data_IF_400408638772
#
_entry.id   IF_400408638772
#
_cell.length_a   1.000
_cell.length_b   1.000
_cell.length_c   1.000
_cell.angle_alpha   90.00
_cell.angle_beta   90.00
_cell.angle_gamma   90.00
#
_symmetry.space_group_name_H-M   'P 1'
#
loop_
_entity.id
_entity.type
_entity.pdbx_description
1 polymer ?
2 water ?
#
# COMPACT_ATOMS: atom_id res chain seq x y z
N UNK A 5 7.27 -39.53 8.91
CA UNK A 5 8.08 -38.75 9.85
C UNK A 5 7.29 -38.22 11.06
N UNK A 6 8.11 -37.69 11.94
CA UNK A 6 7.92 -37.04 13.22
C UNK A 6 8.76 -35.77 13.05
N UNK A 7 9.61 -35.90 12.02
CA UNK A 7 10.55 -34.85 11.58
C UNK A 7 9.91 -33.97 10.47
N UNK A 8 8.65 -34.24 10.23
CA UNK A 8 7.70 -33.63 9.35
C UNK A 8 7.04 -32.49 10.17
N UNK A 9 7.07 -32.78 11.46
CA UNK A 9 6.56 -31.83 12.46
C UNK A 9 7.67 -30.79 12.56
N UNK A 10 8.88 -31.25 12.28
CA UNK A 10 10.06 -30.41 12.31
C UNK A 10 9.92 -29.36 11.21
N UNK A 11 9.91 -29.80 9.97
CA UNK A 11 9.75 -28.94 8.82
C UNK A 11 8.54 -28.01 8.94
N UNK A 12 7.41 -28.49 9.42
CA UNK A 12 6.16 -27.74 9.56
C UNK A 12 6.27 -26.51 10.48
N UNK A 13 6.96 -26.71 11.56
CA UNK A 13 7.24 -25.80 12.65
C UNK A 13 8.19 -24.73 12.21
N UNK A 14 9.28 -25.04 11.62
CA UNK A 14 10.25 -24.05 11.13
C UNK A 14 9.63 -23.21 10.02
N UNK A 15 8.67 -23.79 9.30
CA UNK A 15 7.92 -23.17 8.22
C UNK A 15 6.93 -22.16 8.77
N UNK A 16 6.17 -22.43 9.81
CA UNK A 16 5.19 -21.51 10.39
C UNK A 16 5.94 -20.28 10.97
N UNK A 17 7.19 -20.57 11.35
CA UNK A 17 7.98 -19.47 11.89
C UNK A 17 8.19 -18.49 10.76
N UNK A 18 8.40 -18.99 9.53
CA UNK A 18 8.61 -18.11 8.35
C UNK A 18 7.31 -17.41 8.02
N UNK A 19 6.18 -18.09 8.11
CA UNK A 19 4.89 -17.46 7.79
C UNK A 19 4.64 -16.39 8.84
N UNK A 20 4.85 -16.66 10.12
CA UNK A 20 4.62 -15.63 11.17
C UNK A 20 5.53 -14.44 10.90
N UNK A 21 6.75 -14.61 10.55
CA UNK A 21 7.68 -13.53 10.25
C UNK A 21 7.27 -12.64 9.08
N UNK A 22 6.66 -13.23 8.11
CA UNK A 22 6.14 -12.67 6.89
C UNK A 22 5.03 -11.75 7.42
N UNK A 23 4.23 -12.25 8.31
CA UNK A 23 3.11 -11.54 8.98
C UNK A 23 3.63 -10.29 9.68
N UNK A 24 4.75 -10.22 10.35
CA UNK A 24 5.31 -9.05 10.99
C UNK A 24 5.77 -8.03 9.95
N UNK A 25 6.70 -8.47 9.13
CA UNK A 25 7.25 -7.59 8.07
C UNK A 25 6.11 -6.90 7.34
N UNK A 26 5.17 -7.65 6.80
CA UNK A 26 4.05 -7.17 6.04
C UNK A 26 2.98 -6.52 6.88
N UNK A 27 2.95 -6.83 8.14
CA UNK A 27 1.95 -6.24 9.06
C UNK A 27 2.32 -4.76 9.27
N UNK A 28 3.60 -4.48 9.17
CA UNK A 28 4.12 -3.10 9.27
C UNK A 28 3.40 -2.17 8.28
N UNK A 29 3.05 -2.58 7.10
CA UNK A 29 2.39 -1.76 6.13
C UNK A 29 0.92 -2.08 6.07
N UNK A 30 0.54 -3.33 6.29
CA UNK A 30 -0.91 -3.65 6.09
C UNK A 30 -1.61 -3.63 7.42
N UNK A 31 -0.86 -3.67 8.50
CA UNK A 31 -1.53 -3.64 9.78
C UNK A 31 -1.74 -4.94 10.51
N UNK A 32 -2.28 -4.81 11.72
CA UNK A 32 -2.56 -5.84 12.69
C UNK A 32 -3.52 -6.86 12.13
N UNK A 33 -4.53 -6.46 11.42
CA UNK A 33 -5.44 -7.53 10.93
C UNK A 33 -4.63 -8.52 10.11
N UNK A 34 -3.69 -8.08 9.29
CA UNK A 34 -2.87 -8.89 8.42
C UNK A 34 -1.95 -9.72 9.29
N UNK A 35 -1.42 -9.01 10.27
CA UNK A 35 -0.49 -9.76 11.17
C UNK A 35 -1.28 -10.96 11.64
N UNK A 36 -2.53 -10.83 12.03
CA UNK A 36 -3.40 -11.88 12.54
C UNK A 36 -3.75 -12.95 11.52
N UNK A 37 -4.10 -12.61 10.31
CA UNK A 37 -4.42 -13.67 9.36
C UNK A 37 -3.18 -14.52 9.14
N UNK A 38 -2.04 -13.84 8.98
CA UNK A 38 -0.80 -14.58 8.72
C UNK A 38 -0.46 -15.49 9.86
N UNK A 39 -0.73 -15.11 11.09
CA UNK A 39 -0.36 -15.94 12.28
C UNK A 39 -1.37 -17.05 12.40
N UNK A 40 -2.60 -16.86 12.06
CA UNK A 40 -3.60 -17.91 12.10
C UNK A 40 -3.21 -18.95 11.06
N UNK A 41 -2.68 -18.50 9.93
CA UNK A 41 -2.22 -19.38 8.84
C UNK A 41 -1.03 -20.25 9.31
N UNK A 42 -0.08 -19.61 9.93
CA UNK A 42 1.13 -20.18 10.49
C UNK A 42 0.79 -21.20 11.55
N UNK A 43 -0.26 -21.16 12.35
CA UNK A 43 -0.67 -22.14 13.33
C UNK A 43 -1.22 -23.37 12.62
N UNK A 44 -2.03 -23.15 11.61
CA UNK A 44 -2.55 -24.25 10.77
C UNK A 44 -1.39 -25.07 10.20
N UNK A 45 -0.39 -24.37 9.68
CA UNK A 45 0.78 -25.06 9.09
C UNK A 45 1.40 -25.94 10.18
N UNK A 46 1.69 -25.28 11.26
CA UNK A 46 2.33 -25.80 12.46
C UNK A 46 1.73 -27.17 12.81
N UNK A 47 0.41 -27.21 12.83
CA UNK A 47 -0.34 -28.40 13.21
C UNK A 47 -0.94 -29.11 12.01
N UNK A 48 -0.23 -29.17 10.92
CA UNK A 48 -0.85 -29.81 9.73
C UNK A 48 -0.57 -31.28 9.65
N UNK A 49 0.36 -31.81 10.40
CA UNK A 49 0.67 -33.26 10.31
C UNK A 49 -0.63 -34.05 10.33
N UNK A 50 -0.69 -34.95 9.35
CA UNK A 50 -1.81 -35.83 9.10
C UNK A 50 -2.98 -35.28 8.31
N UNK A 51 -3.06 -34.02 8.01
CA UNK A 51 -4.13 -33.36 7.24
C UNK A 51 -3.64 -33.42 5.78
N UNK A 52 -4.55 -33.14 4.85
CA UNK A 52 -4.15 -33.18 3.43
C UNK A 52 -4.51 -31.82 2.80
N UNK A 53 -3.63 -31.36 1.92
CA UNK A 53 -3.92 -30.05 1.29
C UNK A 53 -5.19 -30.13 0.48
N UNK A 54 -5.95 -29.07 0.33
CA UNK A 54 -7.17 -29.02 -0.45
C UNK A 54 -6.95 -29.26 -1.94
N UNK A 55 -7.96 -29.79 -2.59
CA UNK A 55 -7.98 -30.12 -4.02
C UNK A 55 -7.69 -28.94 -4.95
N UNK A 56 -7.02 -29.25 -6.05
CA UNK A 56 -6.63 -28.30 -7.09
C UNK A 56 -7.91 -27.50 -7.29
N UNK A 57 -9.03 -28.14 -7.46
CA UNK A 57 -10.26 -27.34 -7.69
C UNK A 57 -10.76 -26.51 -6.51
N UNK A 58 -10.53 -26.95 -5.29
CA UNK A 58 -11.02 -26.16 -4.12
C UNK A 58 -10.13 -24.93 -3.94
N UNK A 59 -8.85 -25.20 -4.15
CA UNK A 59 -7.74 -24.28 -4.09
C UNK A 59 -7.88 -23.10 -5.05
N UNK A 60 -8.22 -23.34 -6.31
CA UNK A 60 -8.37 -22.27 -7.31
C UNK A 60 -9.61 -21.46 -6.95
N UNK A 61 -10.56 -22.12 -6.39
CA UNK A 61 -11.81 -21.49 -5.93
C UNK A 61 -11.54 -20.42 -4.87
N UNK A 62 -10.89 -20.77 -3.78
CA UNK A 62 -10.59 -19.81 -2.69
C UNK A 62 -9.67 -18.73 -3.24
N UNK A 63 -8.63 -19.14 -3.96
CA UNK A 63 -7.68 -18.18 -4.52
C UNK A 63 -8.40 -17.18 -5.44
N UNK A 64 -9.24 -17.66 -6.32
CA UNK A 64 -9.96 -16.74 -7.21
C UNK A 64 -10.81 -15.75 -6.44
N UNK A 65 -11.20 -16.00 -5.20
CA UNK A 65 -12.00 -14.93 -4.56
C UNK A 65 -11.10 -13.69 -4.42
N UNK A 66 -9.81 -13.94 -4.33
CA UNK A 66 -8.88 -12.83 -4.16
C UNK A 66 -8.39 -12.21 -5.46
N UNK A 67 -7.69 -13.01 -6.23
CA UNK A 67 -7.07 -12.50 -7.47
C UNK A 67 -8.06 -11.82 -8.38
N UNK A 68 -9.26 -12.37 -8.44
CA UNK A 68 -10.32 -11.80 -9.31
C UNK A 68 -11.03 -10.64 -8.67
N UNK A 69 -10.52 -10.09 -7.59
CA UNK A 69 -11.18 -8.99 -6.89
C UNK A 69 -10.59 -7.68 -7.39
N UNK A 70 -11.45 -6.86 -7.95
CA UNK A 70 -11.06 -5.56 -8.51
C UNK A 70 -10.05 -4.78 -7.71
N UNK A 71 -10.17 -4.82 -6.36
CA UNK A 71 -9.19 -4.03 -5.60
C UNK A 71 -7.81 -4.62 -5.81
N UNK A 72 -7.75 -5.84 -6.31
CA UNK A 72 -6.49 -6.55 -6.55
C UNK A 72 -5.84 -6.47 -7.92
N UNK A 73 -6.38 -5.65 -8.80
CA UNK A 73 -5.83 -5.43 -10.16
C UNK A 73 -4.50 -4.79 -9.83
N UNK A 74 -3.39 -5.41 -10.08
CA UNK A 74 -2.03 -4.92 -9.84
C UNK A 74 -1.61 -4.12 -11.07
N UNK A 75 -0.90 -3.03 -10.86
CA UNK A 75 -0.45 -2.21 -12.00
C UNK A 75 0.87 -2.80 -12.50
N UNK A 76 1.23 -2.49 -13.73
CA UNK A 76 2.45 -2.99 -14.34
C UNK A 76 3.73 -2.76 -13.57
N UNK A 77 3.86 -1.57 -13.02
CA UNK A 77 5.09 -1.26 -12.26
C UNK A 77 5.19 -2.23 -11.09
N UNK A 78 4.11 -2.39 -10.36
CA UNK A 78 4.07 -3.32 -9.19
C UNK A 78 4.40 -4.77 -9.58
N UNK A 79 3.67 -5.11 -10.65
CA UNK A 79 3.80 -6.43 -11.32
C UNK A 79 5.24 -6.59 -11.76
N UNK A 80 5.85 -5.57 -12.31
CA UNK A 80 7.26 -5.65 -12.74
C UNK A 80 8.20 -5.71 -11.56
N UNK A 81 7.82 -5.18 -10.41
CA UNK A 81 8.74 -5.16 -9.24
C UNK A 81 8.80 -6.53 -8.60
N UNK A 82 7.68 -7.17 -8.57
CA UNK A 82 7.45 -8.51 -7.99
C UNK A 82 8.06 -9.59 -8.85
N UNK A 83 7.98 -9.50 -10.16
CA UNK A 83 8.57 -10.44 -11.12
C UNK A 83 10.08 -10.45 -10.99
N UNK A 84 10.68 -9.30 -10.94
CA UNK A 84 12.10 -8.96 -10.82
C UNK A 84 12.60 -9.48 -9.51
N UNK A 85 11.77 -9.31 -8.48
CA UNK A 85 12.15 -9.85 -7.15
C UNK A 85 12.25 -11.35 -7.41
N UNK A 86 11.38 -12.05 -8.07
CA UNK A 86 11.51 -13.52 -8.37
C UNK A 86 12.69 -13.86 -9.28
N UNK A 87 12.85 -13.19 -10.41
CA UNK A 87 13.95 -13.37 -11.35
C UNK A 87 15.27 -13.23 -10.62
N UNK A 88 15.30 -12.49 -9.54
CA UNK A 88 16.56 -12.36 -8.79
C UNK A 88 16.69 -13.57 -7.84
N UNK A 89 15.72 -14.46 -7.77
CA UNK A 89 15.98 -15.60 -6.88
C UNK A 89 16.80 -16.67 -7.60
N UNK A 90 17.82 -17.14 -6.93
CA UNK A 90 18.73 -18.21 -7.34
C UNK A 90 18.23 -19.43 -6.52
N UNK A 91 17.49 -20.30 -7.20
CA UNK A 91 16.92 -21.50 -6.58
C UNK A 91 17.96 -22.33 -5.84
N UNK A 92 19.14 -22.56 -6.41
CA UNK A 92 20.13 -23.36 -5.69
C UNK A 92 20.36 -22.68 -4.33
N UNK A 93 20.68 -21.40 -4.44
CA UNK A 93 20.96 -20.52 -3.30
C UNK A 93 19.83 -20.58 -2.26
N UNK A 94 18.63 -20.37 -2.79
CA UNK A 94 17.47 -20.40 -1.90
C UNK A 94 17.29 -21.74 -1.23
N UNK A 95 17.61 -22.81 -1.93
CA UNK A 95 17.50 -24.21 -1.45
C UNK A 95 18.52 -24.38 -0.31
N UNK A 96 19.71 -23.83 -0.60
CA UNK A 96 20.79 -23.87 0.38
C UNK A 96 20.30 -23.09 1.60
N UNK A 97 19.81 -21.87 1.51
CA UNK A 97 19.40 -21.19 2.76
C UNK A 97 18.37 -21.94 3.56
N UNK A 98 17.41 -22.58 2.90
CA UNK A 98 16.36 -23.34 3.59
C UNK A 98 17.04 -24.54 4.26
N UNK A 99 18.09 -25.03 3.63
CA UNK A 99 18.86 -26.17 4.14
C UNK A 99 19.45 -25.83 5.50
N UNK A 100 19.93 -24.62 5.64
CA UNK A 100 20.52 -24.07 6.88
C UNK A 100 19.53 -23.86 8.00
N UNK A 101 18.28 -23.66 7.69
CA UNK A 101 17.17 -23.45 8.61
C UNK A 101 16.89 -24.84 9.22
N UNK A 102 17.00 -25.84 8.35
CA UNK A 102 16.75 -27.20 8.80
C UNK A 102 16.93 -28.31 7.78
N UNK A 103 17.62 -29.33 8.23
CA UNK A 103 17.92 -30.56 7.51
C UNK A 103 16.72 -31.04 6.66
N UNK A 104 15.56 -31.00 7.25
CA UNK A 104 14.24 -31.40 6.76
C UNK A 104 13.78 -30.69 5.49
N UNK A 105 14.42 -29.57 5.20
CA UNK A 105 14.05 -28.84 3.95
C UNK A 105 14.88 -29.58 2.91
N UNK A 106 15.85 -30.34 3.34
CA UNK A 106 16.65 -31.09 2.36
C UNK A 106 15.91 -32.33 1.84
N UNK A 107 14.82 -32.12 1.16
CA UNK A 107 13.99 -33.09 0.49
C UNK A 107 14.57 -33.28 -0.93
N UNK A 108 14.16 -34.43 -1.48
CA UNK A 108 14.55 -34.83 -2.83
C UNK A 108 13.97 -33.85 -3.89
N UNK A 109 14.94 -33.30 -4.58
CA UNK A 109 14.83 -32.33 -5.68
C UNK A 109 14.21 -31.01 -5.25
N UNK A 110 14.58 -30.55 -4.05
CA UNK A 110 14.07 -29.27 -3.55
C UNK A 110 14.47 -28.10 -4.48
N UNK A 111 15.69 -28.08 -5.00
CA UNK A 111 16.14 -27.04 -5.89
C UNK A 111 15.25 -26.82 -7.14
N UNK A 112 14.59 -27.86 -7.57
CA UNK A 112 13.77 -27.85 -8.78
C UNK A 112 12.39 -27.45 -8.36
N UNK A 113 12.01 -27.81 -7.14
CA UNK A 113 10.69 -27.41 -6.60
C UNK A 113 10.66 -25.88 -6.52
N UNK A 114 11.69 -25.34 -5.92
CA UNK A 114 11.90 -23.90 -5.72
C UNK A 114 11.76 -23.25 -7.08
N UNK A 115 12.64 -23.65 -7.94
CA UNK A 115 12.71 -23.19 -9.35
C UNK A 115 11.34 -23.24 -9.98
N UNK A 116 10.49 -24.24 -9.77
CA UNK A 116 9.16 -24.25 -10.36
C UNK A 116 8.24 -23.26 -9.72
N UNK A 117 8.35 -23.02 -8.42
CA UNK A 117 7.50 -22.03 -7.71
C UNK A 117 7.80 -20.63 -8.27
N UNK A 118 9.09 -20.37 -8.41
CA UNK A 118 9.70 -19.14 -8.92
C UNK A 118 9.16 -18.83 -10.29
N UNK A 119 9.35 -19.80 -11.17
CA UNK A 119 8.88 -19.70 -12.58
C UNK A 119 7.38 -19.60 -12.75
N UNK A 120 6.58 -20.30 -11.96
CA UNK A 120 5.12 -20.19 -12.10
C UNK A 120 4.50 -19.02 -11.38
N UNK A 121 5.32 -18.39 -10.51
CA UNK A 121 4.89 -17.16 -9.76
C UNK A 121 5.09 -16.04 -10.78
N UNK A 122 6.26 -16.10 -11.44
CA UNK A 122 6.60 -15.14 -12.51
C UNK A 122 5.49 -15.16 -13.56
N UNK A 123 5.03 -16.35 -13.93
CA UNK A 123 3.97 -16.55 -14.92
C UNK A 123 2.65 -15.97 -14.45
N UNK A 124 2.38 -16.08 -13.17
CA UNK A 124 1.21 -15.66 -12.42
C UNK A 124 1.10 -14.15 -12.45
N UNK A 125 2.24 -13.53 -12.22
CA UNK A 125 2.31 -12.06 -12.23
C UNK A 125 2.14 -11.57 -13.68
N UNK A 126 2.91 -12.14 -14.61
CA UNK A 126 2.87 -11.79 -16.01
C UNK A 126 1.59 -12.07 -16.73
N UNK A 127 0.85 -13.14 -16.58
CA UNK A 127 -0.38 -13.41 -17.33
C UNK A 127 -1.63 -13.47 -16.47
N UNK A 128 -1.46 -13.26 -15.18
CA UNK A 128 -2.55 -13.30 -14.19
C UNK A 128 -3.07 -14.71 -14.06
N UNK A 129 -2.37 -15.74 -14.50
CA UNK A 129 -2.86 -17.13 -14.39
C UNK A 129 -2.10 -17.88 -13.29
N UNK A 130 -2.91 -18.13 -12.26
CA UNK A 130 -2.41 -18.80 -11.02
C UNK A 130 -2.53 -20.30 -11.06
N UNK A 131 -3.20 -20.85 -12.07
CA UNK A 131 -3.33 -22.30 -12.31
C UNK A 131 -2.03 -23.06 -12.23
N UNK A 132 -1.09 -22.78 -13.12
CA UNK A 132 0.19 -23.46 -13.10
C UNK A 132 0.89 -23.47 -11.75
N UNK A 133 0.84 -22.49 -10.87
CA UNK A 133 1.49 -22.48 -9.55
C UNK A 133 0.79 -23.52 -8.63
N UNK A 134 -0.53 -23.43 -8.60
CA UNK A 134 -1.40 -24.27 -7.81
C UNK A 134 -1.23 -25.74 -8.21
N UNK A 135 -1.40 -26.04 -9.49
CA UNK A 135 -1.21 -27.35 -10.09
C UNK A 135 0.22 -27.79 -9.77
N UNK A 136 1.20 -26.95 -9.69
CA UNK A 136 2.55 -27.45 -9.35
C UNK A 136 2.59 -28.12 -7.99
N UNK A 137 2.05 -27.50 -6.93
CA UNK A 137 2.03 -28.03 -5.58
C UNK A 137 1.20 -29.37 -5.52
N UNK A 138 -0.01 -29.26 -6.04
CA UNK A 138 -0.90 -30.39 -5.94
C UNK A 138 -0.26 -31.60 -6.61
N UNK A 139 0.52 -31.37 -7.63
CA UNK A 139 1.13 -32.46 -8.42
C UNK A 139 2.22 -33.14 -7.61
N UNK A 140 2.82 -32.44 -6.68
CA UNK A 140 3.86 -33.07 -5.82
C UNK A 140 3.12 -34.06 -4.91
N UNK A 141 1.89 -33.75 -4.50
CA UNK A 141 1.07 -34.55 -3.61
C UNK A 141 0.48 -35.69 -4.46
N UNK A 142 0.10 -35.46 -5.68
CA UNK A 142 -0.44 -36.45 -6.59
C UNK A 142 0.69 -37.47 -6.82
N UNK A 143 1.92 -37.09 -6.89
CA UNK A 143 3.10 -37.90 -7.09
C UNK A 143 3.70 -38.59 -5.87
N UNK A 144 3.12 -38.47 -4.68
CA UNK A 144 3.69 -39.11 -3.52
C UNK A 144 4.39 -38.34 -2.43
N UNK A 145 4.55 -37.05 -2.60
CA UNK A 145 5.19 -36.21 -1.54
C UNK A 145 4.04 -36.00 -0.54
N UNK A 146 4.35 -36.12 0.73
CA UNK A 146 3.34 -35.98 1.82
C UNK A 146 2.72 -34.58 1.74
N UNK A 147 1.47 -34.38 1.87
CA UNK A 147 0.76 -33.12 1.82
C UNK A 147 1.58 -32.23 2.75
N UNK A 148 1.91 -32.69 3.91
CA UNK A 148 2.70 -31.98 4.91
C UNK A 148 3.95 -31.34 4.32
N UNK A 149 4.71 -32.13 3.61
CA UNK A 149 5.96 -31.63 3.00
C UNK A 149 5.69 -30.68 1.84
N UNK A 150 4.70 -30.90 1.02
CA UNK A 150 4.32 -30.09 -0.15
C UNK A 150 4.00 -28.72 0.44
N UNK A 151 3.03 -28.65 1.33
CA UNK A 151 2.66 -27.43 2.03
C UNK A 151 3.88 -26.72 2.61
N UNK A 152 4.63 -27.52 3.30
CA UNK A 152 5.89 -27.20 3.97
C UNK A 152 6.69 -26.38 3.01
N UNK A 153 7.23 -27.04 2.00
CA UNK A 153 8.11 -26.46 0.97
C UNK A 153 7.54 -25.28 0.19
N UNK A 154 6.33 -25.46 -0.20
CA UNK A 154 5.63 -24.45 -1.00
C UNK A 154 5.79 -23.17 -0.22
N UNK A 155 5.27 -23.26 0.99
CA UNK A 155 5.14 -22.23 2.04
C UNK A 155 6.44 -21.58 2.45
N UNK A 156 7.48 -22.33 2.75
CA UNK A 156 8.75 -21.79 3.11
C UNK A 156 9.30 -20.95 1.96
N UNK A 157 9.09 -21.43 0.73
CA UNK A 157 9.57 -20.80 -0.49
C UNK A 157 9.02 -19.39 -0.63
N UNK A 158 7.74 -19.27 -0.49
CA UNK A 158 6.96 -18.04 -0.59
C UNK A 158 7.22 -17.15 0.64
N UNK A 159 7.52 -17.76 1.76
CA UNK A 159 7.76 -17.08 3.00
C UNK A 159 9.15 -16.49 2.86
N UNK A 160 10.11 -17.19 2.29
CA UNK A 160 11.48 -16.66 2.09
C UNK A 160 11.60 -15.52 1.06
N UNK A 161 10.80 -15.56 0.01
CA UNK A 161 10.68 -14.57 -1.06
C UNK A 161 10.17 -13.28 -0.45
N UNK A 162 9.12 -13.28 0.32
CA UNK A 162 8.45 -12.22 1.06
C UNK A 162 9.30 -11.52 2.12
N UNK A 163 10.10 -12.29 2.81
CA UNK A 163 11.05 -11.85 3.82
C UNK A 163 12.17 -11.08 3.12
N UNK A 164 12.62 -11.56 1.97
CA UNK A 164 13.71 -10.89 1.24
C UNK A 164 13.21 -9.71 0.43
N UNK A 165 11.93 -9.50 0.26
CA UNK A 165 11.40 -8.38 -0.52
C UNK A 165 11.93 -7.04 0.02
N UNK A 166 12.36 -6.30 -0.98
CA UNK A 166 12.88 -4.95 -0.84
C UNK A 166 12.14 -4.12 -1.88
N UNK A 167 10.84 -4.16 -2.03
CA UNK A 167 10.19 -3.34 -3.05
C UNK A 167 9.41 -2.30 -2.23
N UNK A 168 8.93 -1.33 -2.99
CA UNK A 168 8.17 -0.22 -2.41
C UNK A 168 7.11 -0.77 -1.49
N UNK A 169 6.55 0.02 -0.61
CA UNK A 169 5.52 -0.36 0.35
C UNK A 169 4.19 -0.79 -0.23
N UNK A 170 3.64 -0.17 -1.24
CA UNK A 170 2.37 -0.63 -1.80
C UNK A 170 2.56 -2.02 -2.40
N UNK A 171 3.73 -2.22 -3.00
CA UNK A 171 4.16 -3.45 -3.65
C UNK A 171 4.32 -4.51 -2.58
N UNK A 172 4.92 -4.32 -1.45
CA UNK A 172 5.01 -5.34 -0.39
C UNK A 172 3.65 -5.73 0.16
N UNK A 173 2.71 -4.83 0.11
CA UNK A 173 1.34 -4.93 0.56
C UNK A 173 0.54 -5.88 -0.27
N UNK A 174 0.66 -5.64 -1.57
CA UNK A 174 0.01 -6.49 -2.60
C UNK A 174 0.66 -7.89 -2.64
N UNK A 175 1.97 -8.03 -2.60
CA UNK A 175 2.61 -9.31 -2.53
C UNK A 175 2.05 -10.07 -1.31
N UNK A 176 2.21 -9.46 -0.13
CA UNK A 176 1.79 -10.04 1.16
C UNK A 176 0.37 -10.58 1.08
N UNK A 177 -0.54 -9.90 0.41
CA UNK A 177 -1.93 -10.28 0.26
C UNK A 177 -2.09 -11.55 -0.60
N UNK A 178 -1.43 -11.65 -1.74
CA UNK A 178 -1.46 -12.79 -2.65
C UNK A 178 -0.71 -13.96 -2.02
N UNK A 179 0.34 -13.78 -1.29
CA UNK A 179 1.10 -14.82 -0.65
C UNK A 179 0.24 -15.43 0.45
N UNK A 180 -0.49 -14.66 1.19
CA UNK A 180 -1.39 -15.25 2.19
C UNK A 180 -2.51 -16.02 1.49
N UNK A 181 -3.01 -15.55 0.37
CA UNK A 181 -4.10 -16.15 -0.42
C UNK A 181 -3.65 -17.45 -1.03
N UNK A 182 -2.51 -17.58 -1.65
CA UNK A 182 -1.93 -18.80 -2.28
C UNK A 182 -1.83 -19.91 -1.23
N UNK A 183 -1.17 -19.62 -0.12
CA UNK A 183 -0.98 -20.56 1.01
C UNK A 183 -2.32 -20.90 1.61
N UNK A 184 -3.07 -19.91 2.03
CA UNK A 184 -4.39 -20.05 2.65
C UNK A 184 -5.29 -20.94 1.86
N UNK A 185 -5.23 -20.95 0.57
CA UNK A 185 -6.02 -21.76 -0.36
C UNK A 185 -5.85 -23.26 -0.16
N UNK A 186 -4.65 -23.69 0.19
CA UNK A 186 -4.38 -25.11 0.38
C UNK A 186 -4.92 -25.70 1.66
N UNK A 187 -5.17 -24.82 2.61
CA UNK A 187 -5.61 -25.05 3.98
C UNK A 187 -7.08 -24.90 4.39
N UNK A 188 -7.69 -23.74 4.15
CA UNK A 188 -9.08 -23.45 4.49
C UNK A 188 -9.49 -22.22 3.68
N UNK A 189 -10.72 -22.24 3.23
CA UNK A 189 -11.26 -21.13 2.45
C UNK A 189 -11.52 -19.91 3.33
N UNK A 190 -11.37 -20.11 4.61
CA UNK A 190 -11.58 -19.14 5.69
C UNK A 190 -10.69 -17.93 5.43
N UNK A 191 -9.47 -18.25 5.14
CA UNK A 191 -8.38 -17.32 4.87
C UNK A 191 -8.78 -16.36 3.77
N UNK A 192 -9.39 -16.82 2.68
CA UNK A 192 -9.82 -15.99 1.56
C UNK A 192 -10.84 -14.95 1.98
N UNK A 193 -11.81 -15.38 2.75
CA UNK A 193 -12.86 -14.55 3.31
C UNK A 193 -12.32 -13.51 4.28
N UNK A 194 -11.41 -13.87 5.17
CA UNK A 194 -10.73 -12.99 6.13
C UNK A 194 -9.86 -11.95 5.39
N UNK A 195 -9.01 -12.28 4.43
CA UNK A 195 -8.25 -11.29 3.68
C UNK A 195 -9.23 -10.36 3.00
N UNK A 196 -10.27 -10.87 2.43
CA UNK A 196 -11.30 -10.12 1.71
C UNK A 196 -12.10 -9.15 2.53
N UNK A 197 -12.64 -9.73 3.58
CA UNK A 197 -13.46 -8.97 4.52
C UNK A 197 -12.54 -8.09 5.35
N UNK A 198 -11.52 -8.62 6.01
CA UNK A 198 -10.71 -7.73 6.84
C UNK A 198 -9.70 -6.84 6.18
N UNK A 199 -9.36 -7.02 4.92
CA UNK A 199 -8.22 -6.22 4.45
C UNK A 199 -8.44 -5.51 3.14
N UNK A 200 -8.75 -6.28 2.13
CA UNK A 200 -8.99 -5.80 0.78
C UNK A 200 -10.20 -4.87 0.84
N UNK A 201 -11.18 -5.20 1.65
CA UNK A 201 -12.40 -4.36 1.68
C UNK A 201 -12.96 -4.27 3.09
N UNK B 5 -1.78 39.44 10.67
CA UNK B 5 -0.40 39.50 10.11
C UNK B 5 0.50 38.52 10.85
N UNK B 6 0.15 38.21 12.09
CA UNK B 6 0.85 37.21 12.89
C UNK B 6 -0.24 36.25 13.38
N UNK B 7 -1.45 36.46 12.88
CA UNK B 7 -2.60 35.58 13.15
C UNK B 7 -2.84 34.77 11.86
N UNK B 8 -1.85 34.82 11.02
CA UNK B 8 -1.47 34.26 9.76
C UNK B 8 -0.46 33.15 10.15
N UNK B 9 0.32 33.50 11.15
CA UNK B 9 1.34 32.64 11.76
C UNK B 9 0.62 31.49 12.49
N UNK B 10 -0.53 31.83 13.05
CA UNK B 10 -1.42 30.96 13.76
C UNK B 10 -2.06 30.04 12.73
N UNK B 11 -2.65 30.62 11.69
CA UNK B 11 -3.26 29.83 10.61
C UNK B 11 -2.24 28.81 10.16
N UNK B 12 -0.98 29.16 9.97
CA UNK B 12 0.08 28.27 9.51
C UNK B 12 0.42 27.21 10.53
N UNK B 13 0.63 27.66 11.73
CA UNK B 13 0.94 26.81 12.89
C UNK B 13 0.02 25.59 12.88
N UNK B 14 -1.24 25.89 12.96
CA UNK B 14 -2.40 25.03 12.99
C UNK B 14 -2.51 24.11 11.79
N UNK B 15 -2.12 24.62 10.64
CA UNK B 15 -2.16 23.85 9.39
C UNK B 15 -0.97 22.88 9.42
N UNK B 16 0.13 23.36 10.02
CA UNK B 16 1.33 22.50 10.11
C UNK B 16 0.96 21.33 11.05
N UNK B 17 0.16 21.54 12.08
CA UNK B 17 -0.33 20.53 13.04
C UNK B 17 -1.18 19.49 12.35
N UNK B 18 -2.10 19.83 11.46
CA UNK B 18 -2.91 18.94 10.66
C UNK B 18 -2.02 18.11 9.72
N UNK B 19 -1.13 18.74 9.00
CA UNK B 19 -0.26 17.97 8.09
C UNK B 19 0.65 17.08 8.90
N UNK B 20 1.12 17.41 10.06
CA UNK B 20 2.01 16.52 10.82
C UNK B 20 1.13 15.36 11.26
N UNK B 21 -0.15 15.67 11.45
CA UNK B 21 -1.16 14.68 11.85
C UNK B 21 -1.46 13.62 10.78
N UNK B 22 -1.58 14.01 9.54
CA UNK B 22 -1.81 13.17 8.38
C UNK B 22 -0.56 12.28 8.32
N UNK B 23 0.59 12.84 8.62
CA UNK B 23 1.92 12.19 8.67
C UNK B 23 1.89 11.07 9.70
N UNK B 24 1.23 11.24 10.83
CA UNK B 24 1.06 10.23 11.86
C UNK B 24 0.09 9.16 11.31
N UNK B 25 -1.09 9.59 10.92
CA UNK B 25 -2.08 8.63 10.43
C UNK B 25 -1.52 7.69 9.37
N UNK B 26 -1.09 8.21 8.21
CA UNK B 26 -0.63 7.45 7.08
C UNK B 26 0.71 6.79 7.28
N UNK B 27 1.54 7.47 8.01
CA UNK B 27 2.92 7.02 8.28
C UNK B 27 2.79 5.69 9.02
N UNK B 28 1.58 5.44 9.54
CA UNK B 28 1.37 4.19 10.25
C UNK B 28 1.41 3.08 9.19
N UNK B 29 1.09 3.37 7.94
CA UNK B 29 1.05 2.45 6.81
C UNK B 29 2.25 2.50 5.89
N UNK B 30 2.56 3.67 5.37
CA UNK B 30 3.67 3.94 4.49
C UNK B 30 4.97 4.01 5.27
N UNK B 31 4.97 4.11 6.56
CA UNK B 31 6.18 4.16 7.34
C UNK B 31 6.77 5.48 7.76
N UNK B 32 7.93 5.38 8.38
CA UNK B 32 8.67 6.47 8.92
C UNK B 32 9.21 7.44 7.89
N UNK B 33 9.55 6.98 6.69
CA UNK B 33 10.09 7.85 5.64
C UNK B 33 8.98 8.90 5.31
N UNK B 34 7.78 8.35 5.13
CA UNK B 34 6.64 9.17 4.78
C UNK B 34 6.40 10.14 5.90
N UNK B 35 6.60 9.69 7.12
CA UNK B 35 6.39 10.44 8.36
C UNK B 35 7.27 11.69 8.40
N UNK B 36 8.52 11.44 8.03
CA UNK B 36 9.59 12.42 7.90
C UNK B 36 9.25 13.45 6.82
N UNK B 37 8.91 12.98 5.65
CA UNK B 37 8.57 13.86 4.52
C UNK B 37 7.45 14.78 5.00
N UNK B 38 6.38 14.26 5.49
CA UNK B 38 5.24 15.03 5.97
C UNK B 38 5.58 15.96 7.11
N UNK B 39 6.57 15.67 7.92
CA UNK B 39 6.93 16.53 9.04
C UNK B 39 7.73 17.67 8.42
N UNK B 40 8.41 17.38 7.34
CA UNK B 40 9.19 18.44 6.63
C UNK B 40 8.26 19.40 5.87
N UNK B 41 7.24 18.96 5.20
CA UNK B 41 6.27 19.80 4.51
C UNK B 41 5.72 20.74 5.60
N UNK B 42 5.31 20.16 6.72
CA UNK B 42 4.76 20.81 7.90
C UNK B 42 5.72 21.85 8.49
N UNK B 43 7.01 21.65 8.46
CA UNK B 43 7.95 22.66 8.98
C UNK B 43 7.89 23.83 7.98
N UNK B 44 7.92 23.48 6.73
CA UNK B 44 7.86 24.47 5.67
C UNK B 44 6.58 25.27 5.89
N UNK B 45 5.45 24.63 6.06
CA UNK B 45 4.20 25.38 6.23
C UNK B 45 4.30 26.32 7.40
N UNK B 46 4.80 25.87 8.52
CA UNK B 46 4.90 26.63 9.77
C UNK B 46 5.53 28.01 9.68
N UNK B 47 6.62 28.01 8.97
CA UNK B 47 7.53 29.10 8.66
C UNK B 47 7.36 29.67 7.25
N UNK B 48 6.14 29.70 6.75
CA UNK B 48 5.87 30.21 5.40
C UNK B 48 5.31 31.63 5.35
N UNK B 49 5.38 32.36 6.48
CA UNK B 49 4.81 33.72 6.39
C UNK B 49 5.70 34.57 5.48
N UNK B 50 5.01 35.20 4.54
CA UNK B 50 5.66 36.07 3.57
C UNK B 50 6.12 35.37 2.31
N UNK B 51 6.29 34.04 2.33
CA UNK B 51 6.71 33.37 1.09
C UNK B 51 5.48 33.40 0.19
N UNK B 52 5.67 32.96 -1.00
CA UNK B 52 4.76 32.83 -2.13
C UNK B 52 4.75 31.38 -2.59
N UNK B 53 3.62 30.89 -3.01
CA UNK B 53 3.47 29.49 -3.48
C UNK B 53 4.07 29.39 -4.87
N UNK B 54 4.63 28.28 -5.31
CA UNK B 54 5.21 28.20 -6.65
C UNK B 54 4.08 28.38 -7.62
N UNK B 55 4.38 28.86 -8.81
CA UNK B 55 3.51 29.13 -9.95
C UNK B 55 2.90 27.79 -10.35
N UNK B 56 1.85 27.84 -11.10
CA UNK B 56 1.12 26.68 -11.56
C UNK B 56 1.96 25.72 -12.37
N UNK B 57 2.78 26.27 -13.26
CA UNK B 57 3.60 25.49 -14.18
C UNK B 57 4.66 24.71 -13.41
N UNK B 58 5.21 25.41 -12.43
CA UNK B 58 6.23 24.85 -11.55
C UNK B 58 5.63 23.73 -10.69
N UNK B 59 4.50 23.96 -10.11
CA UNK B 59 3.77 23.07 -9.22
C UNK B 59 3.41 21.85 -10.06
N UNK B 60 2.91 22.09 -11.25
CA UNK B 60 2.54 20.95 -12.11
C UNK B 60 3.76 20.10 -12.49
N UNK B 61 4.88 20.81 -12.69
CA UNK B 61 6.14 20.17 -13.06
C UNK B 61 6.39 19.09 -12.01
N UNK B 62 6.45 19.53 -10.79
CA UNK B 62 6.69 18.74 -9.63
C UNK B 62 5.69 17.61 -9.44
N UNK B 63 4.42 17.95 -9.50
CA UNK B 63 3.38 16.93 -9.26
C UNK B 63 3.41 15.88 -10.35
N UNK B 64 3.85 16.26 -11.54
CA UNK B 64 3.85 15.32 -12.69
C UNK B 64 4.81 14.16 -12.43
N UNK B 65 5.90 14.45 -11.80
CA UNK B 65 6.92 13.49 -11.43
C UNK B 65 6.31 12.28 -10.69
N UNK B 66 5.39 12.60 -9.79
CA UNK B 66 4.64 11.67 -8.97
C UNK B 66 3.42 11.11 -9.68
N UNK B 67 2.54 12.00 -10.09
CA UNK B 67 1.29 11.60 -10.72
C UNK B 67 1.48 10.90 -12.05
N UNK B 68 2.64 11.02 -12.62
CA UNK B 68 2.87 10.36 -13.93
C UNK B 68 3.81 9.19 -13.72
N UNK B 69 4.05 8.88 -12.46
CA UNK B 69 4.87 7.74 -12.03
C UNK B 69 3.92 6.58 -12.34
N UNK B 70 4.44 5.59 -13.04
CA UNK B 70 3.59 4.45 -13.47
C UNK B 70 3.08 3.64 -12.29
N UNK B 71 3.90 3.57 -11.26
CA UNK B 71 3.61 2.87 -10.02
C UNK B 71 2.45 3.45 -9.22
N UNK B 72 2.01 4.61 -9.66
CA UNK B 72 0.96 5.44 -9.12
C UNK B 72 -0.32 5.37 -9.96
N UNK B 73 -0.37 4.43 -10.85
CA UNK B 73 -1.61 4.29 -11.69
C UNK B 73 -2.57 3.60 -10.73
N UNK B 74 -3.58 4.23 -10.20
CA UNK B 74 -4.57 3.72 -9.26
C UNK B 74 -5.64 2.83 -9.87
N UNK B 75 -6.12 1.79 -9.19
CA UNK B 75 -7.12 0.90 -9.79
C UNK B 75 -8.48 1.53 -9.54
N UNK B 76 -9.48 1.09 -10.21
CA UNK B 76 -10.82 1.67 -10.15
C UNK B 76 -11.36 1.64 -8.74
N UNK B 77 -11.24 0.52 -8.05
CA UNK B 77 -11.69 0.31 -6.68
C UNK B 77 -11.03 1.25 -5.67
N UNK B 78 -9.78 1.56 -5.80
CA UNK B 78 -9.04 2.48 -4.96
C UNK B 78 -9.46 3.94 -5.21
N UNK B 79 -9.71 4.23 -6.46
CA UNK B 79 -10.13 5.48 -7.03
C UNK B 79 -11.46 5.87 -6.40
N UNK B 80 -12.33 4.90 -6.54
CA UNK B 80 -13.71 4.90 -6.01
C UNK B 80 -13.79 5.19 -4.52
N UNK B 81 -13.00 4.59 -3.74
CA UNK B 81 -12.92 4.73 -2.29
C UNK B 81 -12.48 6.10 -1.86
N UNK B 82 -11.57 6.67 -2.60
CA UNK B 82 -11.00 8.02 -2.31
C UNK B 82 -11.96 9.11 -2.74
N UNK B 83 -12.71 8.81 -3.78
CA UNK B 83 -13.76 9.65 -4.36
C UNK B 83 -14.87 9.63 -3.33
N UNK B 84 -15.41 8.50 -2.91
CA UNK B 84 -16.43 8.41 -1.85
C UNK B 84 -16.02 9.14 -0.56
N UNK B 85 -14.80 9.07 -0.07
CA UNK B 85 -14.39 9.79 1.12
C UNK B 85 -14.67 11.27 0.87
N UNK B 86 -14.38 11.83 -0.28
CA UNK B 86 -14.61 13.22 -0.64
C UNK B 86 -16.09 13.50 -0.70
N UNK B 87 -16.82 12.77 -1.51
CA UNK B 87 -18.29 12.94 -1.61
C UNK B 87 -18.88 13.00 -0.21
N UNK B 88 -18.28 12.39 0.81
CA UNK B 88 -18.81 12.47 2.16
C UNK B 88 -18.20 13.58 2.98
N UNK B 89 -17.80 14.66 2.35
CA UNK B 89 -17.21 15.87 2.91
C UNK B 89 -18.28 17.00 2.72
N UNK B 90 -18.47 17.67 3.82
CA UNK B 90 -19.42 18.76 3.97
C UNK B 90 -18.62 20.04 4.06
N UNK B 91 -18.61 20.75 2.97
CA UNK B 91 -17.83 21.99 2.86
C UNK B 91 -18.28 23.01 3.89
N UNK B 92 -19.57 23.16 4.16
CA UNK B 92 -19.98 24.18 5.16
C UNK B 92 -19.31 23.94 6.51
N UNK B 93 -19.52 22.74 7.02
CA UNK B 93 -19.00 22.25 8.29
C UNK B 93 -17.48 22.35 8.26
N UNK B 94 -16.90 21.87 7.15
CA UNK B 94 -15.43 21.96 7.12
C UNK B 94 -14.99 23.42 7.15
N UNK B 95 -15.60 24.34 6.43
CA UNK B 95 -15.26 25.76 6.46
C UNK B 95 -15.38 26.21 7.92
N UNK B 96 -16.51 25.87 8.51
CA UNK B 96 -16.76 26.21 9.92
C UNK B 96 -15.67 25.84 10.91
N UNK B 97 -15.21 24.59 10.83
CA UNK B 97 -14.13 24.12 11.74
C UNK B 97 -12.81 24.80 11.50
N UNK B 98 -12.43 25.01 10.25
CA UNK B 98 -11.15 25.67 9.93
C UNK B 98 -11.12 27.03 10.60
N UNK B 99 -12.33 27.59 10.56
CA UNK B 99 -12.75 28.90 11.07
C UNK B 99 -12.38 28.99 12.55
N UNK B 100 -12.63 27.89 13.24
CA UNK B 100 -12.33 27.73 14.65
C UNK B 100 -10.82 27.70 14.85
N UNK B 101 -10.15 27.13 13.89
CA UNK B 101 -8.69 27.03 14.03
C UNK B 101 -8.02 28.37 14.13
N UNK B 102 -8.49 29.30 13.31
CA UNK B 102 -7.91 30.66 13.27
C UNK B 102 -8.88 31.54 12.51
N UNK B 103 -9.03 32.75 12.96
CA UNK B 103 -9.93 33.74 12.34
C UNK B 103 -9.48 33.99 10.91
N UNK B 104 -8.20 33.83 10.60
CA UNK B 104 -7.63 33.99 9.27
C UNK B 104 -8.11 33.00 8.23
N UNK B 105 -8.80 31.93 8.61
CA UNK B 105 -9.33 30.96 7.65
C UNK B 105 -10.64 31.52 7.16
N UNK B 106 -11.14 32.58 7.79
CA UNK B 106 -12.46 33.10 7.33
C UNK B 106 -12.39 34.16 6.24
N UNK B 107 -11.79 33.87 5.10
CA UNK B 107 -11.65 34.76 3.94
C UNK B 107 -12.99 34.67 3.23
N UNK B 108 -13.23 35.44 2.20
CA UNK B 108 -14.54 35.40 1.52
C UNK B 108 -14.61 34.15 0.67
N UNK B 109 -15.83 33.75 0.47
CA UNK B 109 -16.18 32.51 -0.25
C UNK B 109 -15.38 31.33 0.26
N UNK B 110 -15.02 31.16 1.51
CA UNK B 110 -14.27 30.07 2.09
C UNK B 110 -15.06 28.77 1.96
N UNK B 111 -16.36 28.72 2.00
CA UNK B 111 -17.12 27.46 1.80
C UNK B 111 -16.96 26.97 0.35
N UNK B 112 -17.04 27.98 -0.53
CA UNK B 112 -16.91 27.76 -1.98
C UNK B 112 -15.51 27.25 -2.30
N UNK B 113 -14.46 27.80 -1.71
CA UNK B 113 -13.08 27.38 -1.87
C UNK B 113 -12.94 25.93 -1.46
N UNK B 114 -13.44 25.53 -0.30
CA UNK B 114 -13.42 24.17 0.24
C UNK B 114 -14.23 23.31 -0.74
N UNK B 115 -15.32 23.85 -1.25
CA UNK B 115 -16.15 23.11 -2.22
C UNK B 115 -15.43 22.82 -3.54
N UNK B 116 -14.60 23.71 -4.09
CA UNK B 116 -13.87 23.47 -5.33
C UNK B 116 -12.70 22.59 -4.99
N UNK B 117 -12.12 22.62 -3.81
CA UNK B 117 -10.99 21.69 -3.49
C UNK B 117 -11.51 20.26 -3.57
N UNK B 118 -12.77 20.13 -3.15
CA UNK B 118 -13.40 18.81 -3.15
C UNK B 118 -13.71 18.38 -4.55
N UNK B 119 -14.41 19.14 -5.33
CA UNK B 119 -14.77 18.78 -6.69
C UNK B 119 -13.54 18.60 -7.54
N UNK B 120 -12.57 19.50 -7.50
CA UNK B 120 -11.34 19.37 -8.32
C UNK B 120 -10.52 18.20 -7.89
N UNK B 121 -10.57 17.80 -6.63
CA UNK B 121 -9.90 16.62 -6.07
C UNK B 121 -10.61 15.38 -6.67
N UNK B 122 -11.92 15.36 -6.70
CA UNK B 122 -12.70 14.26 -7.27
C UNK B 122 -12.26 14.16 -8.74
N UNK B 123 -12.23 15.30 -9.40
CA UNK B 123 -11.77 15.35 -10.80
C UNK B 123 -10.37 14.80 -10.96
N UNK B 124 -9.35 15.04 -10.17
CA UNK B 124 -8.05 14.43 -10.25
C UNK B 124 -8.19 12.90 -10.23
N UNK B 125 -8.88 12.30 -9.25
CA UNK B 125 -9.08 10.84 -9.17
C UNK B 125 -9.79 10.26 -10.38
N UNK B 126 -10.89 10.84 -10.82
CA UNK B 126 -11.63 10.31 -11.93
C UNK B 126 -10.95 10.41 -13.27
N UNK B 127 -10.24 11.49 -13.53
CA UNK B 127 -9.64 11.66 -14.86
C UNK B 127 -8.16 11.80 -14.90
N UNK B 128 -7.42 11.79 -13.84
CA UNK B 128 -5.97 11.95 -13.86
C UNK B 128 -5.46 13.34 -14.05
N UNK B 129 -6.36 14.26 -14.27
CA UNK B 129 -6.01 15.70 -14.41
C UNK B 129 -6.16 16.47 -13.11
N UNK B 130 -5.07 16.88 -12.47
CA UNK B 130 -4.90 17.63 -11.24
C UNK B 130 -4.67 19.12 -11.46
N UNK B 131 -4.60 19.48 -12.75
CA UNK B 131 -4.40 20.90 -13.11
C UNK B 131 -5.51 21.79 -12.60
N UNK B 132 -6.76 21.50 -12.81
CA UNK B 132 -7.87 22.30 -12.31
C UNK B 132 -7.72 22.48 -10.81
N UNK B 133 -7.24 21.47 -10.05
CA UNK B 133 -7.01 21.52 -8.63
C UNK B 133 -5.97 22.59 -8.35
N UNK B 134 -4.82 22.40 -9.01
CA UNK B 134 -3.74 23.38 -8.76
C UNK B 134 -4.09 24.80 -9.19
N UNK B 135 -4.82 25.03 -10.23
CA UNK B 135 -5.23 26.34 -10.73
C UNK B 135 -6.14 27.05 -9.72
N UNK B 136 -7.00 26.30 -9.05
CA UNK B 136 -7.92 26.82 -8.02
C UNK B 136 -7.12 27.52 -6.94
N UNK B 137 -6.18 26.87 -6.26
CA UNK B 137 -5.36 27.54 -5.26
C UNK B 137 -4.72 28.80 -5.86
N UNK B 138 -4.09 28.64 -7.02
CA UNK B 138 -3.36 29.72 -7.69
C UNK B 138 -4.34 30.84 -7.92
N UNK B 139 -5.52 30.54 -8.36
CA UNK B 139 -6.54 31.58 -8.61
C UNK B 139 -6.96 32.32 -7.36
N UNK B 140 -6.76 31.74 -6.20
CA UNK B 140 -7.11 32.42 -4.95
C UNK B 140 -6.10 33.54 -4.70
N UNK B 141 -4.83 33.34 -5.01
CA UNK B 141 -3.81 34.39 -4.79
C UNK B 141 -4.09 35.53 -5.77
N UNK B 142 -4.45 35.20 -6.99
CA UNK B 142 -4.79 36.20 -8.02
C UNK B 142 -5.85 37.16 -7.47
N UNK B 143 -6.84 36.54 -6.82
CA UNK B 143 -8.00 37.28 -6.33
C UNK B 143 -7.68 38.03 -5.08
N UNK B 144 -6.46 38.03 -4.56
CA UNK B 144 -6.21 38.81 -3.35
C UNK B 144 -5.94 38.06 -2.08
N UNK B 145 -6.11 36.75 -1.98
CA UNK B 145 -5.87 36.01 -0.74
C UNK B 145 -4.35 35.96 -0.64
N UNK B 146 -3.76 36.21 0.49
CA UNK B 146 -2.28 36.10 0.54
C UNK B 146 -1.89 34.62 0.36
N UNK B 147 -0.67 34.37 -0.10
CA UNK B 147 -0.03 33.13 -0.35
C UNK B 147 -0.18 32.14 0.80
N UNK B 148 0.19 32.64 1.95
CA UNK B 148 0.12 32.03 3.26
C UNK B 148 -1.26 31.47 3.57
N UNK B 149 -2.27 32.31 3.39
CA UNK B 149 -3.66 31.93 3.64
C UNK B 149 -4.09 30.98 2.56
N UNK B 150 -3.86 31.24 1.29
CA UNK B 150 -4.24 30.35 0.21
C UNK B 150 -3.75 28.92 0.46
N UNK B 151 -2.50 28.73 0.85
CA UNK B 151 -1.86 27.44 1.13
C UNK B 151 -2.32 26.78 2.44
N UNK B 152 -2.73 27.53 3.41
CA UNK B 152 -3.23 27.07 4.69
C UNK B 152 -4.65 26.59 4.45
N UNK B 153 -5.48 27.19 3.61
CA UNK B 153 -6.84 26.71 3.38
C UNK B 153 -6.78 25.40 2.59
N UNK B 154 -5.87 25.38 1.65
CA UNK B 154 -5.71 24.23 0.74
C UNK B 154 -5.16 23.08 1.55
N UNK B 155 -4.02 23.20 2.19
CA UNK B 155 -3.41 22.14 2.99
C UNK B 155 -4.22 21.58 4.17
N UNK B 156 -4.94 22.45 4.84
CA UNK B 156 -5.81 22.19 5.97
C UNK B 156 -7.03 21.36 5.51
N UNK B 157 -7.56 21.64 4.35
CA UNK B 157 -8.69 20.92 3.80
C UNK B 157 -8.33 19.48 3.40
N UNK B 158 -7.14 19.29 2.84
CA UNK B 158 -6.60 18.00 2.42
C UNK B 158 -6.10 17.21 3.63
N UNK B 159 -5.59 17.83 4.65
CA UNK B 159 -5.11 17.30 5.91
C UNK B 159 -6.36 16.80 6.68
N UNK B 160 -7.36 17.63 6.88
CA UNK B 160 -8.60 17.31 7.52
C UNK B 160 -9.20 16.09 6.84
N UNK B 161 -9.21 16.12 5.54
CA UNK B 161 -9.73 15.06 4.64
C UNK B 161 -9.03 13.72 4.89
N UNK B 162 -7.71 13.64 4.81
CA UNK B 162 -6.84 12.52 5.01
C UNK B 162 -7.06 11.87 6.37
N UNK B 163 -7.20 12.65 7.39
CA UNK B 163 -7.45 12.37 8.80
C UNK B 163 -8.79 11.66 8.95
N UNK B 164 -9.78 12.03 8.17
CA UNK B 164 -11.09 11.44 8.15
C UNK B 164 -11.08 10.17 7.34
N UNK B 165 -10.10 9.68 6.64
CA UNK B 165 -10.15 8.52 5.78
C UNK B 165 -10.36 7.19 6.50
N UNK B 166 -11.35 6.46 6.02
CA UNK B 166 -11.58 5.11 6.58
C UNK B 166 -11.62 4.22 5.32
N UNK B 167 -10.49 4.00 4.68
CA UNK B 167 -10.32 3.21 3.47
C UNK B 167 -9.27 2.14 3.77
N UNK B 168 -9.27 1.13 2.93
CA UNK B 168 -8.29 0.02 3.08
C UNK B 168 -6.87 0.54 3.08
N UNK B 169 -5.97 -0.08 3.77
CA UNK B 169 -4.57 0.25 3.93
C UNK B 169 -3.81 0.68 2.69
N UNK B 170 -4.04 0.07 1.54
CA UNK B 170 -3.33 0.43 0.31
C UNK B 170 -3.85 1.75 -0.24
N UNK B 171 -5.15 1.94 -0.12
CA UNK B 171 -5.81 3.16 -0.61
C UNK B 171 -5.35 4.31 0.28
N UNK B 172 -5.13 4.05 1.54
CA UNK B 172 -4.62 5.17 2.39
C UNK B 172 -3.20 5.57 1.96
N UNK B 173 -2.41 4.59 1.60
CA UNK B 173 -1.04 4.71 1.16
C UNK B 173 -1.08 5.60 -0.08
N UNK B 174 -1.92 5.26 -1.03
CA UNK B 174 -2.06 6.11 -2.24
C UNK B 174 -2.54 7.50 -1.91
N UNK B 175 -3.59 7.75 -1.13
CA UNK B 175 -3.98 9.09 -0.81
C UNK B 175 -2.77 9.83 -0.20
N UNK B 176 -2.09 9.22 0.70
CA UNK B 176 -0.97 9.78 1.38
C UNK B 176 0.10 10.38 0.52
N UNK B 177 0.47 9.72 -0.54
CA UNK B 177 1.55 10.15 -1.47
C UNK B 177 1.10 11.31 -2.35
N UNK B 178 -0.12 11.16 -2.85
CA UNK B 178 -0.87 12.09 -3.67
C UNK B 178 -1.06 13.34 -2.85
N UNK B 179 -1.45 13.37 -1.60
CA UNK B 179 -1.65 14.59 -0.80
C UNK B 179 -0.39 15.35 -0.43
N UNK B 180 0.67 14.67 -0.10
CA UNK B 180 1.98 15.23 0.24
C UNK B 180 2.56 15.87 -1.02
N UNK B 181 2.39 15.25 -2.17
CA UNK B 181 2.85 15.68 -3.49
C UNK B 181 2.11 16.96 -3.92
N UNK B 182 0.81 16.98 -3.74
CA UNK B 182 -0.04 18.11 -4.10
C UNK B 182 0.37 19.31 -3.25
N UNK B 183 0.40 19.20 -1.93
CA UNK B 183 0.79 20.29 -1.03
C UNK B 183 2.24 20.71 -1.29
N UNK B 184 3.09 19.67 -1.35
CA UNK B 184 4.50 19.82 -1.53
C UNK B 184 4.77 20.66 -2.77
N UNK B 185 4.08 20.42 -3.85
CA UNK B 185 4.27 21.07 -5.14
C UNK B 185 4.35 22.56 -5.06
N UNK B 186 3.59 23.27 -4.28
CA UNK B 186 3.45 24.70 -4.10
C UNK B 186 4.48 25.33 -3.19
N UNK B 187 5.28 24.47 -2.59
CA UNK B 187 6.33 24.79 -1.64
C UNK B 187 7.72 24.54 -2.20
N UNK B 188 8.12 23.33 -2.49
CA UNK B 188 9.49 23.10 -3.01
C UNK B 188 9.53 21.87 -3.89
N UNK B 189 10.25 21.85 -5.00
CA UNK B 189 10.34 20.67 -5.86
C UNK B 189 10.96 19.48 -5.12
N UNK B 190 11.61 19.74 -4.03
CA UNK B 190 12.30 18.77 -3.16
C UNK B 190 11.44 17.64 -2.67
N UNK B 191 10.25 17.91 -2.24
CA UNK B 191 9.25 16.97 -1.71
C UNK B 191 8.91 15.96 -2.78
N UNK B 192 8.76 16.30 -4.02
CA UNK B 192 8.44 15.34 -5.06
C UNK B 192 9.56 14.30 -5.20
N UNK B 193 10.79 14.75 -5.03
CA UNK B 193 12.03 13.97 -5.15
C UNK B 193 12.10 13.03 -3.96
N UNK B 194 11.89 13.56 -2.78
CA UNK B 194 11.83 12.81 -1.53
C UNK B 194 10.80 11.69 -1.69
N UNK B 195 9.67 12.01 -2.26
CA UNK B 195 8.60 11.04 -2.49
C UNK B 195 9.07 9.93 -3.44
N UNK B 196 9.54 10.32 -4.61
CA UNK B 196 10.00 9.42 -5.66
C UNK B 196 11.08 8.51 -5.07
N UNK B 197 12.13 9.16 -4.68
CA UNK B 197 13.32 8.46 -4.17
C UNK B 197 13.06 7.55 -3.00
N UNK B 198 12.42 8.00 -1.95
CA UNK B 198 12.22 7.15 -0.79
C UNK B 198 10.93 6.35 -0.70
N UNK B 199 9.93 6.63 -1.47
CA UNK B 199 8.69 5.89 -1.24
C UNK B 199 8.11 5.31 -2.50
N UNK B 200 8.33 5.88 -3.68
CA UNK B 200 7.62 5.25 -4.81
C UNK B 200 8.50 4.20 -5.45
N UNK B 201 9.77 4.47 -5.47
CA UNK B 201 10.71 3.47 -6.05
C UNK B 201 11.97 3.54 -5.17
#
# INVERSE_FOLDING_TARGET
>A
VAEKAKDERELLEKTSELIAGMGDKIGEHLGDKYKAIAKDIADNIKNFQGKTIRSFDDAMASLNKITANPAMKINKADRDALVNAWKHVDAQDMANKLGNLSKAFKVADVVMKVEKVREKSIEGYETGNWGPLMLEVESWVLSGIASSVALGIFSATLGAYALSLGVPAIAVGIAGILLAAVVGALIDDKFADALNNEIIRPAH
>B
VAEKAKDERELLEKTSELIAGMGDKIGEHLGDKYKAIAKDIADNIKNFQGKTIRSFDDAMASLNKITANPAMKINKADRDALVNAWKHVDAQDMANKLGNLSKAFKVADVVMKVEKVREKSIEGYETGNWGPLMLEVESWVLSGIASSVALGIFSATLGAYALSLGVPAIAVGIAGILLAAVVGALIDDKFADALNNEIIRPAH
#
